data_IF_903489048206
#
_entry.id   IF_903489048206
#
_cell.length_a   1.000
_cell.length_b   1.000
_cell.length_c   1.000
_cell.angle_alpha   90.00
_cell.angle_beta   90.00
_cell.angle_gamma   90.00
#
_symmetry.space_group_name_H-M   'P 1'
#
loop_
_entity.id
_entity.type
_entity.pdbx_description
1 polymer ?
#
# COMPACT_ATOMS: atom_id res chain seq x y z
N UNK A 1 8.72 -15.88 8.80
CA UNK A 1 7.67 -15.71 8.35
C UNK A 1 6.50 -14.78 8.66
N UNK A 2 5.61 -14.50 8.67
CA UNK A 2 4.74 -13.03 9.05
C UNK A 2 3.36 -14.09 9.42
N UNK A 3 3.04 -14.20 10.71
CA UNK A 3 1.93 -15.03 11.07
C UNK A 3 2.16 -16.61 11.28
N UNK A 4 1.25 -17.46 11.46
CA UNK A 4 1.19 -18.49 11.21
C UNK A 4 1.05 -19.42 9.86
N UNK A 5 1.03 -20.15 9.46
CA UNK A 5 0.87 -21.16 7.95
C UNK A 5 -0.20 -21.58 8.51
N UNK A 6 -1.09 -21.64 7.36
CA UNK A 6 -2.59 -22.35 6.84
C UNK A 6 -2.01 -23.76 5.85
N UNK A 7 -3.52 -24.11 5.63
CA UNK A 7 -3.15 -25.56 5.01
C UNK A 7 -2.69 -25.56 3.49
N UNK A 8 -2.84 -24.31 2.95
CA UNK A 8 -2.40 -24.31 1.72
C UNK A 8 -0.63 -23.84 1.45
N UNK A 9 0.34 -23.69 2.34
CA UNK A 9 1.26 -22.90 2.64
C UNK A 9 1.53 -21.48 2.43
N UNK A 10 0.53 -21.08 2.59
CA UNK A 10 0.19 -19.36 2.80
C UNK A 10 0.36 -19.30 4.23
N UNK A 11 0.94 -17.95 4.79
CA UNK A 11 0.61 -17.65 5.92
C UNK A 11 -0.61 -16.59 6.13
N UNK A 12 -1.46 -16.56 7.60
CA UNK A 12 -2.28 -16.17 8.02
C UNK A 12 -1.92 -14.25 7.08
N UNK A 13 -1.39 -13.97 7.36
CA UNK A 13 -1.10 -12.41 6.42
C UNK A 13 -0.97 -12.55 5.16
N UNK A 14 -0.78 -13.35 4.28
CA UNK A 14 -0.46 -13.08 3.25
C UNK A 14 -2.00 -13.69 2.82
N UNK A 15 -2.91 -14.74 3.04
CA UNK A 15 -4.01 -14.75 3.29
C UNK A 15 -4.96 -13.48 3.92
N UNK A 16 -4.90 -12.68 4.35
CA UNK A 16 -5.44 -11.00 5.24
C UNK A 16 -4.85 -10.29 3.67
N UNK A 17 -3.63 -10.21 3.20
CA UNK A 17 -3.36 -9.45 2.34
C UNK A 17 -4.27 -9.56 0.78
N UNK A 18 -4.49 -10.75 0.55
CA UNK A 18 -5.43 -11.28 -0.43
C UNK A 18 -6.70 -11.09 -0.38
N UNK A 19 -7.36 -11.18 0.87
CA UNK A 19 -8.94 -10.96 0.98
C UNK A 19 -9.10 -9.94 1.58
N UNK A 20 -8.36 -8.90 2.57
CA UNK A 20 -9.20 -7.76 2.97
C UNK A 20 -9.39 -6.92 2.10
N UNK A 21 -8.68 -6.46 1.24
CA UNK A 21 -8.45 -5.69 0.39
C UNK A 21 -9.74 -5.55 -0.44
N UNK A 22 -10.24 -6.85 -1.41
CA UNK A 22 -11.21 -7.28 -1.98
C UNK A 22 -12.22 -6.62 -0.93
N UNK A 23 -12.22 -6.65 0.31
CA UNK A 23 -13.59 -6.38 1.17
C UNK A 23 -13.60 -4.75 1.64
N UNK A 24 -12.68 -4.57 1.26
CA UNK A 24 -12.47 -3.06 1.82
C UNK A 24 -13.19 -2.27 0.29
N UNK A 25 -12.88 -2.58 -0.89
CA UNK A 25 -12.91 -2.18 -2.01
C UNK A 25 -14.74 -2.41 -2.48
N UNK A 26 -15.08 -3.86 -1.74
CA UNK A 26 -16.48 -4.33 -2.26
C UNK A 26 -16.52 -4.81 -3.53
N UNK A 27 -15.15 -5.43 -3.87
CA UNK A 27 -15.42 -5.95 -5.34
C UNK A 27 -14.18 -7.03 -5.31
N UNK A 28 -14.93 -8.32 -5.78
CA UNK A 28 -14.54 -9.34 -5.47
C UNK A 28 -13.85 -9.69 -7.28
N UNK A 29 -13.90 -8.73 -8.60
CA UNK A 29 -13.30 -8.84 -9.92
C UNK A 29 -12.10 -9.17 -9.92
N UNK A 30 -11.26 -8.82 -9.16
CA UNK A 30 -9.95 -8.46 -9.52
C UNK A 30 -9.07 -10.24 -8.21
N UNK A 31 -8.27 -10.41 -9.06
CA UNK A 31 -7.34 -11.07 -8.09
C UNK A 31 -5.81 -10.80 -7.35
N UNK A 32 -5.98 -11.39 -6.35
CA UNK A 32 -4.41 -10.97 -5.35
C UNK A 32 -3.65 -12.13 -4.92
N UNK A 33 -2.20 -12.30 -5.00
CA UNK A 33 -1.15 -12.61 -4.73
C UNK A 33 -0.42 -12.11 -3.43
N UNK A 34 0.37 -12.81 -2.54
CA UNK A 34 1.08 -11.74 -1.89
C UNK A 34 2.05 -12.85 -1.27
N UNK A 35 3.23 -12.38 -1.11
CA UNK A 35 4.52 -12.84 0.34
C UNK A 35 4.93 -11.95 0.79
N UNK A 36 4.91 -12.28 2.16
CA UNK A 36 5.07 -11.34 3.28
C UNK A 36 6.37 -11.88 4.15
N UNK A 37 7.16 -11.18 3.91
CA UNK A 37 8.44 -11.57 4.59
C UNK A 37 9.16 -10.68 5.93
N UNK A 38 9.56 -11.04 7.01
CA UNK A 38 9.80 -10.01 7.93
C UNK A 38 11.67 -9.98 7.82
N UNK A 39 11.61 -8.49 7.73
CA UNK A 39 13.56 -8.36 7.51
C UNK A 39 14.17 -7.18 8.77
N UNK A 40 14.83 -7.06 8.82
CA UNK A 40 15.66 -6.38 10.05
C UNK A 40 15.50 -5.21 10.38
N UNK A 41 14.17 -4.27 10.06
CA UNK A 41 13.92 -3.25 10.09
C UNK A 41 13.31 -2.81 11.57
N UNK A 42 13.41 -1.73 11.80
CA UNK A 42 12.59 -1.19 13.31
C UNK A 42 11.11 -0.91 13.16
N UNK A 43 10.64 -0.27 11.93
CA UNK A 43 9.68 -0.08 11.44
C UNK A 43 8.98 0.06 10.09
N UNK A 44 8.05 0.56 9.78
CA UNK A 44 7.90 1.29 8.36
C UNK A 44 8.00 -0.25 7.85
N UNK A 45 6.58 -0.71 7.36
CA UNK A 45 6.33 -1.59 6.34
C UNK A 45 6.62 -1.12 5.00
N UNK A 46 7.07 -1.99 4.33
CA UNK A 46 7.38 -1.89 2.77
C UNK A 46 6.87 -2.68 1.91
N UNK A 47 6.32 -2.26 1.05
CA UNK A 47 5.83 -3.29 -0.12
C UNK A 47 6.05 -2.96 -1.64
N UNK A 48 6.83 -4.38 -2.35
CA UNK A 48 6.64 -4.06 -3.70
C UNK A 48 5.63 -4.75 -4.66
N UNK A 49 4.78 -3.56 -5.16
CA UNK A 49 3.57 -4.18 -6.03
C UNK A 49 3.77 -4.34 -6.96
N UNK A 50 2.74 -4.88 -7.57
CA UNK A 50 2.52 -4.89 -9.51
C UNK A 50 1.11 -4.81 -9.62
N UNK A 51 0.25 -3.87 -10.08
CA UNK A 51 -0.60 -4.11 -10.58
C UNK A 51 -1.42 -3.72 -12.02
N UNK A 52 -1.72 -4.63 -12.63
CA UNK A 52 -2.55 -4.59 -13.62
C UNK A 52 -3.49 -4.09 -13.80
N UNK A 53 -3.73 -2.87 -14.87
CA UNK A 53 -4.91 -2.42 -15.28
C UNK A 53 -5.93 -3.02 -16.17
N UNK A 54 -7.49 -2.28 -16.12
CA UNK A 54 -8.43 -3.16 -17.40
C UNK A 54 -7.83 -2.50 -18.48
N UNK A 55 -7.49 -1.02 -18.26
CA UNK A 55 -7.13 0.16 -19.60
C UNK A 55 -5.76 0.46 -19.85
N UNK A 56 -5.21 0.98 -20.43
CA UNK A 56 -3.61 1.33 -20.47
C UNK A 56 -4.15 3.11 -20.12
N UNK A 57 -2.94 3.22 -19.28
CA UNK A 57 -2.78 4.46 -18.34
C UNK A 57 -1.32 5.08 -18.40
N UNK A 58 -1.67 6.82 -18.23
CA UNK A 58 -0.30 7.67 -18.36
C UNK A 58 0.33 7.37 -16.84
N UNK A 59 1.78 7.27 -16.94
CA UNK A 59 2.49 7.16 -15.69
C UNK A 59 2.37 8.86 -15.27
N UNK A 60 2.45 9.98 -15.34
CA UNK A 60 2.28 11.05 -14.54
C UNK A 60 0.81 11.41 -14.39
N UNK A 61 0.01 11.19 -15.13
CA UNK A 61 -1.47 10.61 -14.53
C UNK A 61 -1.76 10.32 -13.15
N UNK A 62 -1.34 8.93 -13.14
CA UNK A 62 -1.15 8.39 -11.81
C UNK A 62 -0.30 8.87 -10.76
N UNK A 63 0.61 9.59 -10.98
CA UNK A 63 1.74 10.77 -10.17
C UNK A 63 0.56 11.27 -9.67
N UNK A 64 0.18 12.01 -10.58
CA UNK A 64 -0.92 13.41 -10.12
C UNK A 64 -2.09 13.02 -9.15
N UNK A 65 -2.53 11.98 -9.28
CA UNK A 65 -3.91 10.95 -8.39
C UNK A 65 -3.19 10.73 -7.19
N UNK A 66 -2.34 9.75 -6.97
CA UNK A 66 -1.43 10.02 -5.61
C UNK A 66 -1.13 11.35 -5.21
N UNK A 67 -0.41 12.14 -5.61
CA UNK A 67 0.00 13.27 -4.80
C UNK A 67 -1.45 13.94 -4.82
N UNK A 68 -2.78 14.12 -5.53
CA UNK A 68 -3.94 14.90 -4.99
C UNK A 68 -4.27 13.88 -3.76
N UNK A 69 -4.30 12.21 -3.43
CA UNK A 69 -4.50 11.47 -2.60
C UNK A 69 -4.69 11.98 -1.24
N UNK A 70 -5.62 12.54 -0.20
CA UNK A 70 -5.43 12.71 1.09
C UNK A 70 -4.52 11.29 1.80
N UNK A 71 -3.63 11.97 2.54
CA UNK A 71 -2.53 10.85 3.42
C UNK A 71 -1.89 10.63 2.55
N UNK A 72 -1.33 10.38 0.83
CA UNK A 72 -0.29 9.99 0.07
C UNK A 72 0.44 11.22 -0.05
N UNK A 73 2.13 10.52 -0.38
CA UNK A 73 3.21 11.49 -0.42
C UNK A 73 3.79 10.79 -1.69
N UNK A 74 3.59 11.13 -2.46
CA UNK A 74 5.01 10.90 -4.07
C UNK A 74 6.00 11.26 -3.82
N UNK A 75 6.77 9.93 -3.48
CA UNK A 75 8.47 10.29 -3.18
C UNK A 75 9.05 10.23 -4.56
N UNK A 76 8.88 10.55 -5.97
CA UNK A 76 9.67 10.02 -7.05
C UNK A 76 10.39 10.12 -7.81
N UNK A 77 11.60 10.69 -7.10
CA UNK A 77 12.80 11.35 -7.61
C UNK A 77 14.11 10.84 -7.97
N UNK A 78 14.34 9.80 -8.92
CA UNK A 78 14.99 8.48 -8.67
C UNK A 78 16.44 9.32 -9.33
N UNK A 79 16.23 10.39 -10.38
CA UNK A 79 17.75 11.20 -10.65
C UNK A 79 18.25 11.61 -9.67
N UNK A 80 17.65 12.10 -8.27
CA UNK A 80 18.12 12.74 -7.19
C UNK A 80 18.46 11.31 -6.04
N UNK A 81 18.00 10.64 -6.37
CA UNK A 81 18.00 9.25 -5.44
C UNK A 81 16.92 9.54 -4.44
N UNK A 82 15.88 9.78 -4.71
CA UNK A 82 14.13 10.07 -3.53
C UNK A 82 13.69 9.07 -3.83
N UNK A 83 13.17 8.11 -2.69
CA UNK A 83 12.23 7.35 -2.85
C UNK A 83 11.81 6.67 -1.38
N UNK A 84 10.65 6.04 -1.23
CA UNK A 84 10.25 6.09 -0.13
C UNK A 84 11.65 4.91 1.20
N UNK A 85 11.98 5.29 2.37
CA UNK A 85 12.51 4.77 2.75
C UNK A 85 11.66 4.11 4.31
N UNK A 86 11.91 2.71 4.68
CA UNK A 86 11.27 2.86 5.82
C UNK A 86 11.83 3.42 7.21
N UNK A 87 13.22 3.77 7.19
CA UNK A 87 13.64 4.75 8.05
C UNK A 87 13.42 5.97 8.04
N UNK A 88 12.71 6.88 7.04
CA UNK A 88 11.64 7.83 7.21
C UNK A 88 10.43 8.15 7.46
N UNK A 89 9.68 6.81 7.43
CA UNK A 89 7.85 6.83 7.39
C UNK A 89 8.02 7.07 9.11
N UNK A 90 8.84 6.59 9.95
CA UNK A 90 8.72 6.44 11.63
C UNK A 90 8.13 7.45 12.11
N UNK A 91 7.12 7.91 12.86
CA UNK A 91 6.07 8.92 13.29
C UNK A 91 5.55 9.79 12.34
N UNK A 92 5.43 9.21 11.41
CA UNK A 92 4.74 10.07 10.06
C UNK A 92 3.03 9.18 10.14
N UNK A 93 2.19 9.95 9.96
CA UNK A 93 0.69 9.69 9.51
C UNK A 93 0.47 9.46 7.58
N UNK A 94 1.34 9.46 6.84
CA UNK A 94 1.49 9.62 5.61
C UNK A 94 1.74 8.16 5.02
N UNK A 95 0.94 7.52 3.78
CA UNK A 95 2.03 6.50 3.10
C UNK A 95 2.32 7.30 2.18
N UNK A 96 4.07 7.14 1.73
CA UNK A 96 5.04 7.34 1.16
C UNK A 96 4.74 6.21 -0.11
N UNK A 97 4.34 6.80 -1.64
CA UNK A 97 4.78 5.90 -2.99
C UNK A 97 5.80 6.67 -3.51
N UNK A 98 6.43 5.66 -4.03
CA UNK A 98 7.67 5.81 -5.22
C UNK A 98 8.22 4.66 -6.39
N UNK A 99 9.15 4.82 -7.11
CA UNK A 99 9.52 3.97 -7.96
C UNK A 99 8.42 3.86 -9.01
N UNK A 100 7.87 4.33 -9.16
CA UNK A 100 6.37 4.30 -10.19
C UNK A 100 6.54 4.45 -11.79
N UNK A 101 6.85 3.53 -12.07
CA UNK A 101 7.47 2.54 -13.52
C UNK A 101 5.85 1.44 -13.95
N UNK A 102 5.88 1.84 -15.30
CA UNK A 102 5.46 0.62 -16.27
C UNK A 102 6.27 -0.78 -15.74
N UNK A 103 5.78 -2.16 -15.78
CA UNK A 103 6.19 -3.33 -16.30
C UNK A 103 6.74 -2.86 -17.82
N UNK A 104 7.52 -3.25 -18.33
CA UNK A 104 8.03 -4.15 -19.27
C UNK A 104 7.79 -5.10 -19.83
N UNK A 105 7.11 -6.25 -18.99
CA UNK A 105 6.97 -7.70 -18.75
C UNK A 105 5.60 -7.80 -19.39
N UNK A 106 4.70 -7.49 -18.86
CA UNK A 106 3.50 -7.20 -18.86
C UNK A 106 2.38 -5.75 -19.22
N UNK A 107 1.44 -6.09 -20.11
CA UNK A 107 1.02 -4.81 -20.60
C UNK A 107 0.15 -4.02 -19.48
N UNK A 108 0.06 -3.24 -19.35
CA UNK A 108 -1.34 -2.08 -18.53
C UNK A 108 -0.96 -2.47 -17.38
N UNK A 109 0.59 -2.78 -16.58
CA UNK A 109 0.98 -3.04 -15.27
C UNK A 109 1.81 -1.94 -14.77
N UNK A 110 1.40 -1.73 -14.11
CA UNK A 110 2.59 -0.53 -13.27
C UNK A 110 3.03 -1.57 -12.49
N UNK A 111 4.13 -0.89 -12.02
CA UNK A 111 5.20 -1.13 -10.24
C UNK A 111 5.38 0.08 -9.29
N UNK A 112 5.28 -0.45 -8.45
CA UNK A 112 5.40 0.79 -7.16
C UNK A 112 5.88 0.26 -5.85
N UNK A 113 6.57 1.17 -5.01
CA UNK A 113 7.50 0.78 -4.18
C UNK A 113 6.37 1.85 -2.62
N UNK A 114 5.61 1.15 -1.89
CA UNK A 114 4.44 2.01 -1.03
C UNK A 114 5.34 1.75 0.64
N UNK A 115 5.77 2.31 1.67
CA UNK A 115 5.88 2.64 2.91
C UNK A 115 5.55 3.28 3.24
N UNK A 116 4.67 2.94 5.14
CA UNK A 116 4.25 3.82 6.15
C UNK A 116 4.53 2.85 7.56
N UNK A 117 4.29 3.99 8.33
CA UNK A 117 4.49 3.33 9.52
C UNK A 117 3.21 2.50 9.64
N UNK A 118 3.87 1.36 10.00
CA UNK A 118 2.42 0.33 10.79
C UNK A 118 2.18 0.54 11.91
N UNK A 119 2.74 1.18 13.24
CA UNK A 119 2.23 1.33 14.00
C UNK A 119 1.46 2.31 14.35
N UNK A 120 1.51 3.52 13.42
CA UNK A 120 0.42 4.73 13.53
C UNK A 120 -0.10 4.66 12.54
N UNK A 121 -0.42 4.55 10.73
CA UNK A 121 -1.42 4.50 10.24
C UNK A 121 -1.12 3.29 9.76
N UNK A 122 -0.57 2.12 10.33
CA UNK A 122 -1.17 0.53 9.90
C UNK A 122 -2.40 0.54 10.92
N UNK A 123 -2.60 1.09 12.08
CA UNK A 123 -3.77 0.84 13.10
C UNK A 123 -4.21 1.94 13.90
N UNK A 124 -3.61 2.93 14.53
CA UNK A 124 -3.88 4.29 15.75
C UNK A 124 -4.90 5.06 14.56
N UNK A 125 -3.88 5.61 13.84
CA UNK A 125 -4.58 6.26 13.00
C UNK A 125 -5.62 6.12 12.30
N UNK A 126 -5.48 5.50 11.38
CA UNK A 126 -6.93 4.29 11.08
C UNK A 126 -8.30 4.66 11.46
N UNK A 127 -7.85 3.98 12.93
CA UNK A 127 -8.99 4.03 13.70
C UNK A 127 -9.77 5.00 14.36
N UNK A 128 -8.69 6.10 14.83
CA UNK A 128 -8.95 7.61 15.07
C UNK A 128 -9.66 8.52 13.79
N UNK A 129 -9.55 8.10 12.72
CA UNK A 129 -9.85 8.37 11.13
C UNK A 129 -11.58 8.05 11.08
N UNK A 130 -11.53 6.54 11.19
CA UNK A 130 -12.87 6.23 11.32
C UNK A 130 -13.86 6.42 12.26
N UNK A 131 -13.45 6.98 13.69
CA UNK A 131 -13.87 7.13 14.59
C UNK A 131 -14.11 8.95 14.39
N UNK A 132 -13.62 9.74 14.06
CA UNK A 132 -13.78 10.92 13.47
C UNK A 132 -14.87 11.23 12.11
N UNK A 133 -14.89 10.67 11.26
CA UNK A 133 -15.81 10.02 10.46
C UNK A 133 -17.15 9.82 10.78
N UNK A 134 -17.03 8.70 11.88
CA UNK A 134 -18.61 8.85 12.21
C UNK A 134 -19.36 10.00 13.49
N UNK A 135 -18.13 10.55 13.50
CA UNK A 135 -18.77 11.55 14.63
C UNK A 135 -19.00 12.48 13.69
N UNK A 136 -18.51 13.28 12.83
CA UNK A 136 -18.59 13.74 11.57
C UNK A 136 -19.70 13.75 11.12
N UNK A 137 -20.14 12.71 10.69
CA UNK A 137 -21.47 11.89 10.03
C UNK A 137 -22.69 11.69 11.06
N UNK A 138 -22.45 12.05 11.88
CA UNK A 138 -23.82 11.94 12.97
C UNK A 138 -24.04 10.38 13.20
N UNK A 139 -22.58 8.60 12.81
CA UNK A 139 -23.60 7.79 12.86
C UNK A 139 -23.24 7.19 14.00
N UNK A 140 -22.87 8.03 15.01
CA UNK A 140 -23.21 7.43 16.85
C UNK A 140 -22.83 8.59 17.47
#
# INVERSE_FOLDING_TARGET
HCDVFADDDYTKEELKLMTEPKKILGDSSFEITATAVRVPVQGGHSESVNIEFNEDFDIEEVKQILSNTPGVIVEDDVANKKYPMPFYSEGKDEVFVGRIRRDNSQPKTLNCWIVADNLRKGAATNAVQIAEYLVKNQLV
#
